data_IF_452881449685
#
_entry.id   IF_452881449685
#
_cell.length_a   1.000
_cell.length_b   1.000
_cell.length_c   1.000
_cell.angle_alpha   90.00
_cell.angle_beta   90.00
_cell.angle_gamma   90.00
#
_symmetry.space_group_name_H-M   'P 1'
#
loop_
_entity.id
_entity.type
_entity.pdbx_description
1 polymer ?
#
# COMPACT_ATOMS: atom_id res chain seq x y z
N UNK A 1 -7.90 -6.56 58.55
CA UNK A 1 -7.41 -5.51 59.29
C UNK A 1 -6.87 -4.46 58.94
N UNK A 2 -6.80 -3.24 59.43
CA UNK A 2 -6.33 -2.12 59.38
C UNK A 2 -6.40 -1.53 57.67
N UNK A 3 -6.43 -0.90 56.85
CA UNK A 3 -7.25 0.86 57.76
C UNK A 3 -6.11 2.26 57.73
N UNK A 4 -6.26 3.16 57.08
CA UNK A 4 -6.27 4.64 57.06
C UNK A 4 -4.87 4.87 55.76
N UNK A 5 -4.83 5.66 55.54
CA UNK A 5 -5.76 7.26 55.18
C UNK A 5 -5.50 7.95 54.61
N UNK A 6 -6.25 8.90 54.02
CA UNK A 6 -6.31 10.49 53.24
C UNK A 6 -5.85 11.35 53.88
N UNK A 7 -5.23 12.37 53.77
CA UNK A 7 -5.72 13.75 53.79
C UNK A 7 -5.66 14.25 52.00
N UNK A 8 -6.17 15.14 51.53
CA UNK A 8 -7.28 16.26 51.41
C UNK A 8 -6.21 17.86 51.17
N UNK A 9 -6.70 18.37 50.14
CA UNK A 9 -7.13 19.74 50.13
C UNK A 9 -5.75 20.67 49.85
N UNK A 10 -5.67 21.34 48.75
CA UNK A 10 -5.12 22.66 49.28
C UNK A 10 -5.93 23.40 47.24
N UNK A 11 -7.09 24.21 47.45
CA UNK A 11 -7.43 25.00 46.59
C UNK A 11 -6.67 26.04 46.36
N UNK A 12 -6.20 26.61 45.16
CA UNK A 12 -5.55 28.33 44.94
C UNK A 12 -6.09 28.70 43.59
N UNK A 13 -7.26 29.45 44.02
CA UNK A 13 -8.12 30.16 43.19
C UNK A 13 -7.06 31.84 42.76
N UNK A 14 -6.36 31.58 41.44
CA UNK A 14 -6.16 33.11 41.25
C UNK A 14 -6.92 33.64 40.02
N UNK A 15 -7.58 35.03 40.58
CA UNK A 15 -8.42 36.00 39.55
C UNK A 15 -7.08 36.66 38.97
N UNK A 16 -6.69 37.09 37.72
CA UNK A 16 -6.67 38.24 37.70
C UNK A 16 -6.47 38.63 35.98
N UNK A 17 -7.54 39.02 34.98
CA UNK A 17 -7.53 40.47 34.88
C UNK A 17 -6.89 40.94 33.55
N UNK A 18 -7.34 40.96 32.32
CA UNK A 18 -7.75 41.70 31.82
C UNK A 18 -6.34 41.89 30.66
N UNK A 19 -6.86 42.17 29.42
CA UNK A 19 -6.47 42.76 28.75
C UNK A 19 -6.46 42.65 26.56
N UNK A 20 -7.55 43.39 26.12
CA UNK A 20 -7.37 43.11 24.83
C UNK A 20 -6.14 43.25 24.03
N UNK A 21 -5.99 42.21 23.20
CA UNK A 21 -5.61 42.88 21.92
C UNK A 21 -5.64 42.34 20.60
N UNK A 22 -5.33 42.88 19.40
CA UNK A 22 -6.36 43.04 18.20
C UNK A 22 -5.41 42.15 17.34
N UNK A 23 -6.01 41.27 16.79
CA UNK A 23 -5.52 41.36 15.33
C UNK A 23 -4.13 40.77 14.73
N UNK A 24 -4.00 39.54 14.40
CA UNK A 24 -3.21 39.81 13.32
C UNK A 24 -3.59 37.69 12.99
N UNK A 25 -4.19 38.12 11.96
CA UNK A 25 -4.17 36.58 11.12
C UNK A 25 -3.34 36.42 10.09
N UNK A 26 -2.34 35.09 10.59
CA UNK A 26 -1.36 34.78 9.04
C UNK A 26 -2.26 34.07 8.50
N UNK A 27 -2.59 34.32 7.28
CA UNK A 27 -3.17 33.59 6.49
C UNK A 27 -2.03 32.26 5.84
N UNK A 28 -2.01 30.81 6.97
CA UNK A 28 -1.21 29.76 6.52
C UNK A 28 -1.80 29.69 5.62
N UNK A 29 -1.02 29.68 4.45
CA UNK A 29 -1.40 28.99 3.02
C UNK A 29 -1.20 27.56 3.79
N UNK A 30 -2.27 25.90 3.87
CA UNK A 30 -2.09 25.02 4.43
C UNK A 30 -1.65 24.48 2.88
N UNK A 31 -0.08 24.90 2.75
CA UNK A 31 0.47 23.78 1.47
C UNK A 31 -0.06 22.20 1.96
N UNK A 32 -0.81 21.67 1.49
CA UNK A 32 -1.23 20.20 1.48
C UNK A 32 -0.05 19.62 1.65
N UNK A 33 0.06 19.49 3.08
CA UNK A 33 0.91 17.76 3.28
C UNK A 33 0.21 16.62 3.06
N UNK A 34 0.70 15.81 1.86
CA UNK A 34 0.34 14.39 1.10
C UNK A 34 0.75 13.76 1.93
N UNK A 35 0.21 13.70 3.26
CA UNK A 35 -0.03 12.53 4.14
C UNK A 35 0.69 11.58 3.48
N UNK A 36 1.12 11.02 3.28
CA UNK A 36 2.57 9.56 2.74
C UNK A 36 1.29 8.38 3.80
N UNK A 37 0.54 8.33 4.20
CA UNK A 37 0.17 6.73 5.12
C UNK A 37 1.31 6.03 5.14
N UNK A 38 1.40 5.76 6.69
CA UNK A 38 2.79 4.85 6.88
C UNK A 38 2.79 3.29 5.90
N UNK A 39 3.35 2.96 5.25
CA UNK A 39 3.86 1.91 4.58
C UNK A 39 3.53 0.64 5.35
N UNK A 40 3.22 0.73 6.29
CA UNK A 40 2.73 -0.37 7.75
C UNK A 40 1.12 -1.08 7.18
N UNK A 41 0.75 0.55 6.36
CA UNK A 41 -1.32 0.50 6.51
C UNK A 41 -1.87 0.34 5.44
N UNK A 42 -1.35 0.08 3.80
CA UNK A 42 -1.63 -0.17 2.87
C UNK A 42 -2.52 -1.29 2.87
N UNK A 43 -3.95 -1.25 2.36
CA UNK A 43 -4.93 -2.40 2.36
C UNK A 43 -4.77 -2.88 0.99
N UNK A 44 -5.16 -4.26 1.10
CA UNK A 44 -4.82 -5.24 -0.22
C UNK A 44 -6.23 -3.88 -1.36
N UNK A 45 -5.37 -4.45 -2.22
CA UNK A 45 -6.47 -3.51 -3.54
C UNK A 45 -5.43 -2.85 -4.75
N UNK A 46 -5.98 -1.75 -5.30
CA UNK A 46 -5.04 -1.07 -6.58
C UNK A 46 -4.70 -0.06 -5.54
N UNK A 47 -3.21 0.05 -5.94
CA UNK A 47 -2.06 1.14 -5.65
C UNK A 47 -1.63 1.46 -6.61
N UNK A 48 -0.67 2.56 -6.56
CA UNK A 48 0.11 3.50 -7.68
C UNK A 48 1.49 2.87 -7.81
N UNK A 49 2.68 3.20 -8.09
CA UNK A 49 3.88 2.77 -8.13
C UNK A 49 4.82 2.89 -7.22
N UNK A 50 4.56 4.06 -6.71
CA UNK A 50 5.24 4.53 -5.15
C UNK A 50 4.79 3.55 -3.92
N UNK A 51 3.34 3.44 -3.95
CA UNK A 51 2.70 2.37 -2.97
C UNK A 51 2.78 1.12 -3.54
N UNK A 52 3.13 0.58 -4.92
CA UNK A 52 3.35 -0.78 -5.09
C UNK A 52 5.46 -1.03 -4.83
N UNK A 53 5.59 -0.10 -5.03
CA UNK A 53 7.54 -0.03 -4.94
C UNK A 53 7.50 -0.18 -3.51
N UNK A 54 6.71 0.32 -2.53
CA UNK A 54 6.89 -0.01 -1.09
C UNK A 54 6.33 -1.05 -0.39
N UNK A 55 5.19 -1.77 -0.88
CA UNK A 55 4.76 -3.31 -0.84
C UNK A 55 5.76 -4.07 -1.31
N UNK A 56 6.08 -4.37 -2.86
CA UNK A 56 7.38 -5.14 -2.45
C UNK A 56 8.77 -5.35 -2.42
N UNK A 57 8.70 -4.28 -1.16
CA UNK A 57 10.26 -4.40 -0.94
C UNK A 57 9.89 -4.99 0.95
N UNK A 58 8.63 -5.30 1.27
CA UNK A 58 8.25 -6.16 2.08
C UNK A 58 8.82 -7.57 2.32
N UNK A 59 9.67 -8.10 3.93
CA UNK A 59 9.73 -9.69 3.11
C UNK A 59 8.65 -10.53 3.33
N UNK A 60 8.58 -11.30 1.79
CA UNK A 60 7.76 -11.99 1.82
C UNK A 60 6.35 -12.11 1.20
N UNK A 61 7.07 -10.93 0.31
CA UNK A 61 5.64 -10.81 -0.28
C UNK A 61 6.59 -11.14 -1.89
N UNK A 62 5.41 -11.76 -2.95
CA UNK A 62 5.67 -12.86 -3.87
C UNK A 62 5.20 -11.74 -4.94
N UNK A 63 6.25 -11.50 -6.20
CA UNK A 63 5.46 -10.25 -7.46
C UNK A 63 5.58 -11.21 -8.88
N UNK A 64 4.16 -10.79 -8.80
CA UNK A 64 3.42 -11.80 -10.04
C UNK A 64 3.35 -10.89 -10.74
N UNK A 65 4.14 -11.26 -12.65
CA UNK A 65 3.89 -10.75 -13.68
C UNK A 65 3.30 -11.23 -14.57
N UNK A 66 1.92 -11.09 -14.76
CA UNK A 66 1.02 -11.45 -15.45
C UNK A 66 0.78 -11.53 -17.41
N UNK A 67 2.03 -10.95 -17.88
CA UNK A 67 1.81 -10.82 -18.57
C UNK A 67 2.67 -11.65 -19.86
N UNK A 68 2.77 -11.95 -21.26
CA UNK A 68 3.28 -12.74 -21.99
C UNK A 68 4.43 -13.14 -20.96
N UNK A 69 4.98 -14.59 -21.40
CA UNK A 69 6.44 -14.82 -21.25
C UNK A 69 7.65 -13.82 -22.40
N UNK A 70 6.85 -13.52 -23.36
CA UNK A 70 8.06 -12.80 -23.97
C UNK A 70 8.36 -11.42 -23.43
N UNK A 71 6.82 -10.43 -23.20
CA UNK A 71 7.27 -9.16 -22.62
C UNK A 71 7.78 -9.28 -21.35
N UNK A 72 7.79 -10.64 -20.59
CA UNK A 72 8.52 -10.85 -19.56
C UNK A 72 10.20 -10.65 -19.51
N UNK A 73 10.25 -11.31 -20.20
CA UNK A 73 12.11 -11.64 -21.17
C UNK A 73 12.22 -10.10 -21.67
N UNK A 74 11.40 -9.23 -22.43
CA UNK A 74 12.05 -7.95 -22.96
C UNK A 74 12.21 -7.19 -21.73
N UNK A 75 11.69 -7.49 -20.22
CA UNK A 75 12.03 -6.49 -19.07
C UNK A 75 10.47 -6.21 -18.26
N UNK A 76 10.84 -6.71 -17.03
CA UNK A 76 10.11 -6.83 -15.78
C UNK A 76 10.43 -6.53 -14.53
N UNK A 77 9.95 -6.59 -13.77
CA UNK A 77 9.99 -5.92 -11.88
C UNK A 77 10.90 -6.83 -11.65
N UNK A 78 12.16 -6.36 -11.00
CA UNK A 78 13.11 -7.15 -10.12
C UNK A 78 12.49 -7.83 -8.83
N UNK A 79 13.02 -9.65 -9.09
CA UNK A 79 12.35 -10.23 -8.63
C UNK A 79 11.13 -11.15 -8.61
N UNK A 80 10.11 -10.60 -10.09
CA UNK A 80 9.02 -11.00 -10.24
C UNK A 80 9.11 -12.37 -10.90
N UNK A 81 7.84 -12.90 -10.56
CA UNK A 81 7.88 -14.82 -11.05
C UNK A 81 7.06 -14.49 -12.52
N UNK A 82 6.66 -14.73 -13.30
CA UNK A 82 6.15 -15.10 -14.18
C UNK A 82 4.56 -16.24 -14.32
N UNK A 83 3.48 -15.61 -14.22
CA UNK A 83 2.67 -16.37 -14.68
C UNK A 83 1.36 -16.06 -15.67
N UNK A 84 1.66 -16.06 -16.74
CA UNK A 84 0.69 -15.62 -17.49
C UNK A 84 -0.81 -15.41 -17.47
N UNK A 85 -1.36 -14.63 -17.60
CA UNK A 85 -2.94 -14.88 -17.37
C UNK A 85 -3.71 -15.73 -18.80
N UNK A 86 -2.91 -15.39 -19.54
CA UNK A 86 -3.48 -16.22 -21.33
C UNK A 86 -3.36 -17.31 -21.18
N UNK A 87 -2.58 -18.23 -20.07
CA UNK A 87 -2.48 -19.65 -20.28
C UNK A 87 -3.19 -20.21 -19.55
N UNK A 88 -3.62 -21.51 -20.17
CA UNK A 88 -4.48 -22.61 -19.83
C UNK A 88 -4.29 -23.11 -18.39
N UNK A 89 -3.14 -23.44 -17.68
CA UNK A 89 -2.31 -23.40 -16.18
C UNK A 89 -2.34 -22.12 -15.64
N UNK A 90 -3.15 -21.06 -16.09
CA UNK A 90 -2.95 -19.67 -15.08
C UNK A 90 -4.13 -20.06 -13.67
N UNK A 91 -4.78 -21.01 -13.98
CA UNK A 91 -5.80 -21.11 -12.66
C UNK A 91 -5.32 -22.20 -11.60
N UNK A 92 -4.32 -23.23 -12.28
CA UNK A 92 -3.82 -23.89 -11.48
C UNK A 92 -2.85 -23.77 -10.47
N UNK A 93 -2.23 -22.62 -11.45
CA UNK A 93 -0.82 -22.24 -10.67
C UNK A 93 -1.40 -21.11 -9.73
N UNK A 94 -2.44 -20.59 -10.02
CA UNK A 94 -2.57 -19.87 -8.79
C UNK A 94 -3.26 -20.50 -7.66
N UNK A 95 -3.93 -21.81 -8.11
CA UNK A 95 -4.78 -22.29 -6.72
C UNK A 95 -3.66 -22.92 -5.96
N UNK A 96 -2.39 -23.31 -6.35
CA UNK A 96 -0.81 -23.71 -5.77
C UNK A 96 -0.33 -22.36 -4.89
N UNK A 97 -0.72 -20.91 -4.88
CA UNK A 97 -0.61 -20.24 -4.36
C UNK A 97 -1.02 -20.25 -2.77
N UNK A 98 0.21 -19.63 -1.52
CA UNK A 98 -0.48 -19.52 -0.45
C UNK A 98 -1.82 -18.83 -0.26
N UNK A 99 -2.94 -19.30 0.39
CA UNK A 99 -4.05 -18.38 0.54
C UNK A 99 -3.63 -17.48 1.95
N UNK A 100 -2.58 -17.32 2.74
CA UNK A 100 -2.67 -16.46 3.40
C UNK A 100 -1.00 -15.36 3.50
N UNK A 101 -0.39 -15.78 1.56
CA UNK A 101 0.28 -15.00 0.84
C UNK A 101 0.01 -13.55 0.88
N UNK A 102 0.60 -12.83 0.15
CA UNK A 102 0.85 -11.54 -0.02
C UNK A 102 1.44 -11.45 -1.70
N UNK A 103 0.89 -10.94 -2.34
CA UNK A 103 0.66 -11.09 -3.95
C UNK A 103 0.87 -9.62 -4.20
N UNK A 104 2.29 -9.16 -5.13
CA UNK A 104 2.27 -8.07 -5.39
C UNK A 104 2.03 -8.18 -7.08
N UNK A 105 0.92 -7.92 -7.97
CA UNK A 105 0.30 -8.91 -9.23
C UNK A 105 0.66 -7.49 -10.19
N UNK A 106 0.97 -7.07 -11.58
CA UNK A 106 1.02 -7.03 -12.67
C UNK A 106 1.28 -7.19 -13.72
N UNK A 107 0.62 -6.21 -14.60
CA UNK A 107 0.88 -6.44 -16.08
C UNK A 107 1.55 -4.99 -16.89
N UNK A 108 0.71 -5.11 -18.13
CA UNK A 108 1.36 -3.57 -18.78
C UNK A 108 0.23 -2.81 -18.33
N UNK A 109 -0.65 -2.54 -18.28
CA UNK A 109 -1.57 -1.78 -18.28
C UNK A 109 -2.81 -1.46 -17.23
N UNK A 110 -3.13 -2.79 -16.50
CA UNK A 110 -4.15 -2.85 -15.39
C UNK A 110 -4.88 -3.74 -16.09
N UNK A 111 -5.42 -3.83 -17.65
CA UNK A 111 -6.10 -4.07 -18.18
C UNK A 111 -6.49 -5.71 -17.86
N UNK A 112 -4.80 -6.68 -17.86
CA UNK A 112 -5.10 -8.05 -17.69
C UNK A 112 -4.91 -8.53 -16.27
N UNK A 113 -4.27 -7.44 -15.06
CA UNK A 113 -3.89 -7.50 -13.78
C UNK A 113 -5.41 -7.57 -13.12
N UNK A 114 -5.99 -6.68 -13.37
CA UNK A 114 -7.81 -6.06 -13.03
C UNK A 114 -8.58 -7.56 -12.94
N UNK A 115 -8.26 -8.78 -14.36
CA UNK A 115 -8.53 -9.50 -14.47
C UNK A 115 -8.43 -11.04 -13.27
N UNK A 116 -6.83 -10.80 -13.13
CA UNK A 116 -6.07 -12.01 -12.44
C UNK A 116 -6.51 -11.81 -10.99
N UNK A 117 -6.55 -10.67 -10.70
CA UNK A 117 -6.87 -10.00 -9.06
C UNK A 117 -8.77 -10.45 -9.14
N UNK A 118 -9.38 -10.66 -9.66
CA UNK A 118 -10.71 -11.16 -9.73
C UNK A 118 -10.47 -12.74 -9.56
N UNK A 119 -9.73 -13.61 -10.46
CA UNK A 119 -9.64 -14.82 -10.26
C UNK A 119 -8.11 -15.69 -9.27
N UNK A 120 -7.58 -14.41 -8.54
CA UNK A 120 -7.06 -14.64 -7.06
C UNK A 120 -8.43 -14.54 -6.17
N UNK A 121 -8.37 -13.53 -6.26
CA UNK A 121 -9.80 -13.36 -5.09
C UNK A 121 -10.71 -14.55 -4.95
N UNK A 122 -11.23 -15.20 -6.58
CA UNK A 122 -12.29 -16.32 -6.07
C UNK A 122 -11.80 -17.60 -5.94
N UNK A 123 -10.42 -17.68 -6.25
CA UNK A 123 -9.33 -18.63 -5.42
C UNK A 123 -8.52 -18.42 -3.85
N UNK A 124 -9.22 -17.29 -2.95
CA UNK A 124 -9.37 -17.17 -1.98
C UNK A 124 -8.25 -16.29 -1.42
N UNK A 125 -7.47 -15.58 -2.58
CA UNK A 125 -6.09 -14.78 -2.14
C UNK A 125 -6.86 -13.60 -1.85
N UNK A 126 -6.63 -12.81 -1.00
CA UNK A 126 -7.19 -11.92 -0.17
C UNK A 126 -6.25 -11.16 -0.01
N UNK A 127 -5.14 -11.04 0.06
CA UNK A 127 -3.96 -10.38 0.15
C UNK A 127 -2.83 -10.02 -0.67
N UNK A 128 -3.86 -9.34 -2.48
CA UNK A 128 -3.26 -9.23 -3.04
C UNK A 128 -3.28 -7.47 -3.42
N UNK A 129 -2.38 -6.74 -3.92
CA UNK A 129 -2.05 -5.67 -4.29
C UNK A 129 -1.33 -5.41 -5.78
N UNK A 130 -2.27 -4.54 -6.29
CA UNK A 130 -2.89 -4.57 -7.90
C UNK A 130 -1.95 -3.06 -8.63
N UNK A 131 -0.70 -3.22 -9.22
CA UNK A 131 -0.07 -1.57 -9.66
C UNK A 131 -1.18 -1.41 -10.76
N UNK A 132 -1.16 0.12 -10.55
CA UNK A 132 -2.82 0.59 -11.56
C UNK A 132 -1.39 1.07 -12.46
N UNK A 133 -1.88 1.21 -13.83
CA UNK A 133 -1.29 1.45 -15.27
C UNK A 133 0.21 0.55 -15.50
N UNK A 134 0.25 -0.31 -14.36
CA UNK A 134 0.71 -1.74 -14.87
C UNK A 134 2.53 -1.26 -14.95
N UNK A 135 3.63 -2.07 -16.18
CA UNK A 135 4.73 -1.27 -16.36
C UNK A 135 4.58 -0.34 -16.90
N UNK A 136 3.72 0.58 -17.37
CA UNK A 136 3.83 1.75 -17.77
C UNK A 136 3.76 2.83 -17.00
N UNK A 137 3.36 2.67 -15.63
CA UNK A 137 3.07 3.76 -14.55
C UNK A 137 4.86 3.43 -13.74
N UNK A 138 5.05 1.99 -13.67
CA UNK A 138 6.16 2.10 -13.34
C UNK A 138 7.28 2.78 -13.84
N UNK A 139 7.33 2.53 -15.39
CA UNK A 139 8.87 3.33 -15.65
C UNK A 139 7.93 4.60 -15.86
N UNK A 140 7.40 4.95 -15.63
CA UNK A 140 6.62 6.76 -15.69
C UNK A 140 6.84 7.23 -14.62
N UNK A 141 7.23 6.49 -13.75
CA UNK A 141 7.64 6.90 -12.16
C UNK A 141 9.26 6.84 -12.32
N UNK A 142 10.08 6.73 -13.35
CA UNK A 142 11.45 6.85 -13.41
C UNK A 142 11.95 5.64 -13.06
N UNK A 143 11.17 4.12 -12.61
CA UNK A 143 11.60 3.28 -11.92
C UNK A 143 12.22 2.00 -13.25
N UNK A 144 13.51 1.30 -13.11
CA UNK A 144 13.59 0.31 -14.50
C UNK A 144 12.86 -1.10 -14.35
N UNK A 145 13.29 -1.27 -15.20
CA UNK A 145 12.82 -2.83 -15.19
C UNK A 145 13.93 -3.60 -15.77
N UNK A 146 14.22 -4.84 -14.77
CA UNK A 146 15.33 -5.89 -15.58
C UNK A 146 14.78 -6.77 -16.45
N UNK A 147 16.38 -7.62 -16.92
CA UNK A 147 15.94 -8.45 -18.06
C UNK A 147 16.47 -9.81 -17.09
#
# INVERSE_FOLDING_TARGET
MKRFGLPALAIAVVLGGGLTGCSSDPTATAVGQVALAPVGQLAPGRVDAAEFAAVIARPGVQILDIRTPQEFADGHIEGAVNIPLQQSDFADRVSQLDPKGTYAVYCRSSSRSKAAVAEMTSAGLTNVYELTGGTIAWTADGRSLTR
#
